data_IF_843108183872
#
_entry.id   IF_843108183872
#
_cell.length_a   1.000
_cell.length_b   1.000
_cell.length_c   1.000
_cell.angle_alpha   90.00
_cell.angle_beta   90.00
_cell.angle_gamma   90.00
#
_symmetry.space_group_name_H-M   'P 1'
#
loop_
_entity.id
_entity.type
_entity.pdbx_description
1 polymer ?
#
# COMPACT_ATOMS: atom_id res chain seq x y z
N UNK A 1 3.97 11.60 1.97
CA UNK A 1 2.56 11.28 1.61
C UNK A 1 1.69 11.74 1.81
N UNK A 2 0.25 12.40 0.93
CA UNK A 2 -0.75 12.46 1.09
C UNK A 2 -1.46 11.60 1.94
N UNK A 3 -2.65 11.67 2.82
CA UNK A 3 -3.05 10.61 3.79
C UNK A 3 -3.85 9.59 2.35
N UNK A 4 -3.46 8.64 2.04
CA UNK A 4 -4.64 7.60 1.40
C UNK A 4 -5.94 7.12 1.98
N UNK A 5 -5.75 7.18 3.46
CA UNK A 5 -6.76 6.41 4.09
C UNK A 5 -8.00 7.33 4.27
N UNK A 6 -9.04 7.23 4.45
CA UNK A 6 -10.46 7.51 4.55
C UNK A 6 -11.05 7.99 5.78
N UNK A 7 -10.01 8.63 6.51
CA UNK A 7 -10.72 8.57 8.08
C UNK A 7 -11.60 8.90 8.37
N UNK A 8 -12.18 10.28 7.57
CA UNK A 8 -13.50 10.91 7.76
C UNK A 8 -14.61 10.27 7.24
N UNK A 9 -14.58 9.21 6.57
CA UNK A 9 -15.49 8.03 6.30
C UNK A 9 -15.41 6.98 7.43
N UNK A 10 -14.55 6.54 7.52
CA UNK A 10 -14.37 5.25 8.61
C UNK A 10 -14.90 6.30 9.87
N UNK A 11 -14.81 7.30 10.32
CA UNK A 11 -15.25 8.05 11.71
C UNK A 11 -16.39 8.01 11.89
N UNK A 12 -17.35 8.30 10.66
CA UNK A 12 -18.76 8.41 10.72
C UNK A 12 -18.85 7.05 10.88
N UNK A 13 -18.53 5.78 10.91
CA UNK A 13 -19.23 4.92 10.88
C UNK A 13 -19.51 4.12 12.24
N UNK A 14 -18.45 5.29 13.35
CA UNK A 14 -18.60 4.29 15.03
C UNK A 14 -19.79 5.85 15.55
N UNK A 15 -19.64 5.53 16.48
CA UNK A 15 -20.60 6.41 17.34
C UNK A 15 -19.82 6.73 18.89
N UNK A 16 -18.81 5.98 18.95
CA UNK A 16 -17.48 6.24 19.91
C UNK A 16 -16.39 6.90 18.95
N UNK A 17 -15.18 7.83 19.62
CA UNK A 17 -14.64 7.98 19.30
C UNK A 17 -13.69 7.09 18.09
N UNK A 18 -12.96 7.75 17.30
CA UNK A 18 -11.62 7.11 16.23
C UNK A 18 -10.59 7.39 16.55
N UNK A 19 -9.57 6.76 16.88
CA UNK A 19 -7.80 7.45 17.14
C UNK A 19 -7.47 7.09 15.90
N UNK A 20 -7.10 8.39 15.21
CA UNK A 20 -6.08 7.87 13.80
C UNK A 20 -4.50 8.46 14.43
N UNK A 21 -3.69 7.04 14.26
CA UNK A 21 -2.59 7.31 14.31
C UNK A 21 -1.76 7.34 12.89
N UNK A 22 -1.08 7.78 12.48
CA UNK A 22 -0.81 9.00 11.24
C UNK A 22 1.11 8.41 11.36
N UNK A 23 2.16 7.48 10.81
CA UNK A 23 3.23 7.53 10.51
C UNK A 23 3.61 8.11 8.86
N UNK A 24 4.95 9.06 8.77
CA UNK A 24 5.42 8.90 7.47
C UNK A 24 6.83 8.40 7.40
N UNK A 25 7.33 8.95 6.48
CA UNK A 25 9.16 8.85 6.09
C UNK A 25 9.96 9.47 7.91
N UNK A 26 9.36 10.18 8.10
CA UNK A 26 10.27 10.81 9.37
C UNK A 26 10.01 9.78 10.35
N UNK A 27 9.16 9.10 10.12
CA UNK A 27 8.90 7.70 11.24
C UNK A 27 9.48 6.26 10.96
N UNK A 28 10.18 6.76 9.98
CA UNK A 28 10.38 5.14 9.29
C UNK A 28 10.63 4.28 10.38
N UNK A 29 11.73 4.68 11.18
CA UNK A 29 12.42 3.57 12.14
C UNK A 29 11.41 2.83 13.07
N UNK A 30 9.93 3.96 13.41
CA UNK A 30 9.49 3.28 14.14
C UNK A 30 8.46 2.38 13.40
N UNK A 31 8.16 2.62 12.15
CA UNK A 31 7.29 1.98 11.10
C UNK A 31 8.13 0.61 10.97
N UNK A 32 9.11 0.51 10.70
CA UNK A 32 10.10 -0.73 10.97
C UNK A 32 10.06 -1.69 11.88
N UNK A 33 10.02 -1.29 12.99
CA UNK A 33 9.63 -2.46 14.30
C UNK A 33 8.86 -2.67 14.48
N UNK A 34 7.14 -1.29 13.97
CA UNK A 34 5.85 -2.24 13.92
C UNK A 34 5.30 -2.64 13.06
N UNK A 35 5.97 -3.03 11.46
CA UNK A 35 5.78 -3.24 10.54
C UNK A 35 6.78 -4.25 9.84
N UNK A 36 7.70 -4.32 9.92
CA UNK A 36 8.86 -5.04 9.42
C UNK A 36 8.35 -5.99 8.00
N UNK A 37 7.11 -6.66 8.30
CA UNK A 37 6.52 -7.66 7.08
C UNK A 37 5.93 -6.55 6.08
N UNK A 38 5.47 -5.29 6.60
CA UNK A 38 5.22 -4.91 5.36
C UNK A 38 6.40 -4.22 4.56
N UNK A 39 6.88 -3.82 5.60
CA UNK A 39 8.71 -3.22 4.28
C UNK A 39 9.25 -4.42 3.70
N UNK A 40 9.39 -5.34 4.34
CA UNK A 40 10.06 -6.73 3.79
C UNK A 40 8.61 -7.18 2.31
N UNK A 41 7.68 -6.88 2.22
CA UNK A 41 6.74 -6.95 0.94
C UNK A 41 6.79 -6.12 0.02
N UNK A 42 6.67 -4.56 0.57
CA UNK A 42 7.35 -3.98 -0.42
C UNK A 42 8.79 -4.19 -0.90
N UNK A 43 10.00 -4.38 -0.26
CA UNK A 43 11.35 -4.77 -0.98
C UNK A 43 10.87 -6.02 -1.98
N UNK A 44 10.29 -7.18 -1.18
CA UNK A 44 10.26 -7.71 -2.24
C UNK A 44 9.10 -7.57 -3.88
N UNK A 45 8.56 -7.28 -3.53
CA UNK A 45 8.10 -6.41 -4.95
C UNK A 45 9.09 -5.95 -5.69
N UNK A 46 9.72 -4.83 -4.90
CA UNK A 46 10.98 -4.47 -5.78
C UNK A 46 11.94 -5.54 -6.16
N UNK A 47 12.51 -6.50 -5.37
CA UNK A 47 13.39 -7.52 -6.40
C UNK A 47 13.04 -8.16 -6.96
N UNK A 48 11.48 -8.43 -7.10
CA UNK A 48 11.00 -9.35 -8.28
C UNK A 48 11.16 -8.88 -9.23
N UNK A 49 10.86 -7.13 -9.36
CA UNK A 49 11.14 -6.45 -10.52
C UNK A 49 12.50 -6.15 -10.93
N UNK A 50 13.07 -5.94 -10.16
CA UNK A 50 14.61 -6.36 -10.44
C UNK A 50 15.18 -7.07 -11.29
N UNK A 51 14.62 -8.44 -10.48
CA UNK A 51 15.43 -9.40 -11.24
C UNK A 51 14.84 -9.45 -12.33
N UNK A 52 13.56 -9.00 -13.18
CA UNK A 52 13.29 -9.26 -13.93
C UNK A 52 14.44 -8.76 -15.10
N UNK A 53 15.01 -7.72 -14.85
CA UNK A 53 15.93 -6.97 -15.83
C UNK A 53 17.28 -7.35 -15.38
N UNK A 54 17.88 -8.62 -14.44
CA UNK A 54 18.87 -8.51 -13.81
C UNK A 54 18.57 -10.61 -13.52
N UNK A 55 18.54 -11.28 -14.80
CA UNK A 55 17.81 -12.90 -14.24
C UNK A 55 19.39 -13.77 -13.42
N UNK A 56 20.48 -13.37 -14.32
CA UNK A 56 21.49 -13.99 -13.48
C UNK A 56 21.72 -13.50 -12.13
N UNK A 57 20.71 -12.57 -11.09
CA UNK A 57 20.83 -12.15 -10.01
C UNK A 57 19.69 -12.99 -9.52
N UNK A 58 20.45 -14.21 -8.48
CA UNK A 58 19.23 -15.15 -7.60
C UNK A 58 18.76 -14.45 -6.27
N UNK A 59 17.82 -14.38 -4.97
CA UNK A 59 17.54 -14.25 -4.28
C UNK A 59 19.04 -14.25 -3.14
N UNK A 60 19.80 -15.16 -3.51
CA UNK A 60 20.98 -15.45 -2.75
C UNK A 60 21.90 -14.06 -2.57
N UNK A 61 21.60 -13.32 -3.16
CA UNK A 61 22.47 -12.64 -3.05
C UNK A 61 22.57 -10.86 -2.59
N UNK A 62 21.00 -11.16 -2.25
CA UNK A 62 20.25 -10.48 -1.05
C UNK A 62 20.45 -11.06 0.05
N UNK A 63 20.38 -12.07 0.21
CA UNK A 63 20.58 -13.01 1.81
C UNK A 63 22.30 -13.02 1.64
N UNK A 64 23.32 -12.89 1.03
CA UNK A 64 24.88 -13.25 1.46
C UNK A 64 25.04 -11.49 1.74
N UNK A 65 24.42 -10.58 1.24
CA UNK A 65 24.56 -9.05 1.81
C UNK A 65 23.92 -9.08 3.58
N UNK A 66 23.19 -9.92 3.74
CA UNK A 66 22.05 -9.47 5.18
C UNK A 66 23.47 -10.57 5.57
N UNK A 67 23.59 -11.58 5.33
CA UNK A 67 24.79 -12.47 6.16
C UNK A 67 26.20 -11.71 6.50
N UNK A 68 26.54 -11.38 5.73
CA UNK A 68 27.88 -10.57 5.92
C UNK A 68 28.01 -9.09 6.80
N UNK A 69 26.77 -8.54 7.04
CA UNK A 69 26.30 -7.07 7.15
C UNK A 69 25.48 -7.17 7.58
N UNK A 70 24.63 -8.29 7.99
CA UNK A 70 23.44 -8.20 9.52
C UNK A 70 22.16 -7.92 8.22
N UNK A 71 21.17 -6.90 9.06
CA UNK A 71 20.37 -5.96 8.97
C UNK A 71 19.08 -7.13 8.53
N UNK A 72 17.73 -6.16 7.87
CA UNK A 72 16.43 -6.25 7.08
C UNK A 72 16.28 -7.18 5.54
N UNK A 73 16.05 -7.44 5.46
CA UNK A 73 15.35 -7.96 4.12
C UNK A 73 15.73 -6.34 3.18
N UNK A 74 14.76 -5.62 3.22
CA UNK A 74 14.80 -4.26 2.28
C UNK A 74 16.23 -3.84 2.26
N UNK A 75 17.06 -3.64 3.41
CA UNK A 75 18.29 -3.26 3.43
C UNK A 75 19.30 -4.07 2.34
N UNK A 76 19.11 -5.34 2.75
CA UNK A 76 19.39 -6.16 1.41
C UNK A 76 19.36 -5.64 0.00
N UNK A 77 17.73 -5.76 -0.40
CA UNK A 77 17.21 -5.17 -1.69
C UNK A 77 17.92 -4.78 -1.88
N UNK A 78 18.16 -2.83 -1.20
CA UNK A 78 18.57 -1.58 -1.50
C UNK A 78 20.34 -1.91 -1.97
N UNK A 79 20.98 -2.76 -1.44
CA UNK A 79 22.33 -2.86 -1.42
C UNK A 79 22.70 -3.33 -2.79
N UNK A 80 21.81 -4.36 -3.00
CA UNK A 80 21.90 -5.08 -4.29
C UNK A 80 21.67 -4.27 -5.51
N UNK A 81 20.33 -3.58 -5.00
CA UNK A 81 19.84 -3.04 -6.44
C UNK A 81 20.70 -1.55 -6.56
N UNK A 82 21.12 -1.29 -5.28
CA UNK A 82 22.03 0.08 -5.40
C UNK A 82 21.54 1.80 -5.19
N UNK A 83 20.16 1.61 -5.22
CA UNK A 83 19.11 2.72 -5.35
C UNK A 83 18.20 2.48 -4.18
N UNK A 84 17.12 4.00 -3.04
CA UNK A 84 16.93 3.85 -1.75
C UNK A 84 15.27 2.91 -2.69
N UNK A 85 14.99 1.64 -2.01
CA UNK A 85 13.96 1.10 -2.66
C UNK A 85 12.72 1.39 -1.93
N UNK A 86 12.76 1.94 -0.19
CA UNK A 86 11.38 2.61 0.03
C UNK A 86 11.82 3.83 -0.03
N UNK A 87 11.18 5.05 -0.96
CA UNK A 87 11.25 6.24 -1.42
C UNK A 87 10.32 7.10 -0.49
N UNK A 88 9.12 7.09 -0.17
CA UNK A 88 8.11 6.86 0.85
C UNK A 88 7.15 6.69 1.16
N UNK A 89 6.70 6.59 2.47
CA UNK A 89 5.66 5.17 2.99
C UNK A 89 4.05 6.58 3.74
N UNK A 90 3.08 6.14 3.62
CA UNK A 90 2.21 6.31 5.09
C UNK A 90 1.67 4.92 6.02
N UNK A 91 2.34 4.69 6.57
CA UNK A 91 1.66 3.98 7.82
C UNK A 91 0.11 5.06 8.50
N UNK A 92 -0.93 3.99 8.55
CA UNK A 92 -2.08 4.52 9.36
C UNK A 92 -3.04 3.43 10.19
N UNK A 93 -3.22 3.63 11.15
CA UNK A 93 -4.00 2.51 12.29
C UNK A 93 -5.47 3.33 13.04
N UNK A 94 -6.27 3.02 12.85
CA UNK A 94 -7.42 3.86 13.30
C UNK A 94 -7.88 2.51 14.58
N UNK A 95 -7.83 2.82 15.32
CA UNK A 95 -8.62 2.56 16.39
C UNK A 95 -9.69 3.31 17.22
N UNK A 96 -11.29 2.28 17.66
CA UNK A 96 -11.72 2.49 18.38
C UNK A 96 -12.03 2.37 19.89
N UNK A 97 -11.81 3.95 20.46
CA UNK A 97 -11.76 4.34 21.76
C UNK A 97 -12.94 3.50 22.90
N UNK A 98 -13.28 2.33 23.01
CA UNK A 98 -14.19 1.51 23.43
C UNK A 98 -13.54 0.68 24.39
N UNK A 99 -13.36 0.72 25.65
CA UNK A 99 -12.95 -0.48 26.44
C UNK A 99 -13.35 -1.40 26.26
N UNK A 100 -14.88 -1.19 25.71
CA UNK A 100 -15.45 -3.35 25.88
C UNK A 100 -14.82 -3.71 24.37
N UNK A 101 -14.58 -3.58 23.73
CA UNK A 101 -13.64 -4.28 22.58
C UNK A 101 -12.45 -5.07 22.97
N UNK A 102 -12.50 -6.21 22.76
CA UNK A 102 -11.24 -6.98 22.93
C UNK A 102 -9.90 -6.51 22.04
N UNK A 103 -10.54 -6.18 20.91
CA UNK A 103 -9.66 -5.85 18.89
C UNK A 103 -10.21 -4.32 18.77
N UNK A 104 -10.18 -3.71 19.58
CA UNK A 104 -10.42 -2.27 18.57
C UNK A 104 -9.79 -1.55 17.50
N UNK A 105 -9.50 -2.60 16.15
CA UNK A 105 -8.71 -1.82 15.24
C UNK A 105 -9.92 -1.65 14.12
N UNK A 106 -9.83 -0.54 13.52
CA UNK A 106 -11.20 -0.63 13.05
C UNK A 106 -10.55 -0.56 11.39
N UNK A 107 -9.60 0.08 10.97
CA UNK A 107 -8.52 0.29 10.07
C UNK A 107 -7.21 0.30 9.76
N UNK A 108 -6.37 -0.05 9.48
CA UNK A 108 -4.87 -0.37 9.19
C UNK A 108 -5.22 -0.34 7.73
N UNK A 109 -4.35 0.34 7.56
CA UNK A 109 -3.31 1.11 5.91
C UNK A 109 -1.93 1.50 5.78
N UNK A 110 -1.37 0.53 5.27
CA UNK A 110 0.32 0.89 4.79
C UNK A 110 0.66 0.86 3.34
N UNK A 111 1.01 1.75 2.85
CA UNK A 111 1.64 1.93 1.33
C UNK A 111 3.24 2.69 0.81
N UNK A 112 3.61 2.41 0.44
CA UNK A 112 5.22 2.71 0.29
C UNK A 112 4.95 3.00 -1.25
N UNK A 113 5.78 4.31 -1.60
CA UNK A 113 6.37 4.30 -2.71
C UNK A 113 7.79 3.65 -3.20
N UNK A 114 7.82 2.80 -3.94
CA UNK A 114 9.26 2.63 -4.21
C UNK A 114 10.07 1.90 -5.33
N UNK A 115 10.96 1.62 -5.36
CA UNK A 115 11.72 1.69 -7.15
C UNK A 115 11.20 0.60 -7.94
N UNK A 116 11.03 1.20 -9.30
CA UNK A 116 11.47 2.11 -9.70
C UNK A 116 10.77 3.51 -9.76
N UNK A 117 9.60 3.08 -9.87
CA UNK A 117 8.41 4.23 -8.90
C UNK A 117 6.80 3.64 -8.98
N UNK A 118 7.08 2.64 -8.39
CA UNK A 118 5.50 2.14 -7.92
C UNK A 118 5.11 2.63 -6.83
N UNK A 119 3.96 2.32 -6.58
CA UNK A 119 3.17 2.39 -5.80
C UNK A 119 2.70 1.03 -5.03
N UNK A 120 3.25 0.65 -3.89
CA UNK A 120 3.14 -0.56 -3.00
C UNK A 120 2.05 -0.52 -1.96
N UNK A 121 1.09 -1.33 -1.68
CA UNK A 121 0.33 -1.48 -0.81
C UNK A 121 0.67 -2.69 0.01
N UNK A 122 1.55 -2.44 1.06
CA UNK A 122 2.43 -3.58 1.31
C UNK A 122 1.40 -4.14 2.39
N UNK A 123 0.06 -3.44 3.23
CA UNK A 123 -0.94 -4.38 3.66
C UNK A 123 -2.10 -3.38 4.14
N UNK A 124 -3.54 -4.30 4.43
CA UNK A 124 -4.98 -3.33 4.38
C UNK A 124 -5.66 -3.79 5.40
N UNK A 125 -6.65 -3.22 5.88
CA UNK A 125 -7.28 -4.14 6.87
C UNK A 125 -8.63 -2.91 6.97
N UNK A 126 -9.95 -3.07 6.96
CA UNK A 126 -10.71 -2.28 7.03
C UNK A 126 -12.26 -3.41 7.63
N UNK A 127 -12.56 -2.99 9.06
CA UNK A 127 -13.15 -3.86 9.87
C UNK A 127 -13.75 -3.20 11.21
N UNK A 128 -15.03 -3.69 11.25
CA UNK A 128 -16.15 -3.38 11.99
C UNK A 128 -15.94 -4.18 13.03
N UNK A 129 -14.80 -3.77 14.28
CA UNK A 129 -14.62 -4.72 15.45
C UNK A 129 -16.02 -4.78 16.70
N UNK A 130 -16.85 -4.31 16.29
CA UNK A 130 -18.01 -4.62 16.78
C UNK A 130 -18.96 -6.01 16.24
N UNK A 131 -18.62 -6.07 14.82
CA UNK A 131 -19.55 -7.59 14.22
C UNK A 131 -18.75 -8.42 13.82
N UNK A 132 -18.03 -9.37 15.07
CA UNK A 132 -16.92 -10.33 14.47
C UNK A 132 -18.03 -11.56 13.95
N UNK A 133 -17.35 -12.17 12.89
CA UNK A 133 -17.66 -13.13 12.24
C UNK A 133 -17.54 -14.75 13.07
N UNK A 134 -18.41 -15.28 13.23
CA UNK A 134 -18.10 -16.66 13.37
C UNK A 134 -16.92 -17.53 11.91
N UNK A 135 -15.99 -18.73 12.63
CA UNK A 135 -15.74 -19.13 11.32
C UNK A 135 -15.86 -19.70 10.03
N UNK A 136 -17.01 -20.17 10.79
CA UNK A 136 -18.20 -21.28 9.64
C UNK A 136 -18.91 -20.46 8.30
N UNK A 137 -19.31 -18.47 8.90
CA UNK A 137 -19.26 -18.04 8.21
C UNK A 137 -18.57 -16.90 7.30
N UNK A 138 -17.58 -17.11 7.22
CA UNK A 138 -16.28 -16.22 6.99
C UNK A 138 -16.28 -16.56 4.87
N UNK A 139 -16.40 -15.47 4.49
CA UNK A 139 -16.23 -15.94 3.11
C UNK A 139 -14.26 -16.04 2.58
N UNK A 140 -13.45 -15.30 3.27
CA UNK A 140 -12.21 -15.30 3.06
C UNK A 140 -11.50 -16.20 4.51
N UNK A 141 -10.44 -16.59 4.44
CA UNK A 141 -9.60 -17.02 5.57
C UNK A 141 -9.76 -16.65 6.67
N UNK A 142 -9.02 -15.53 6.24
CA UNK A 142 -8.57 -14.04 7.34
C UNK A 142 -9.64 -13.09 7.44
N UNK A 143 -10.65 -13.57 6.99
CA UNK A 143 -11.88 -12.09 7.65
C UNK A 143 -12.28 -12.38 8.95
N UNK A 144 -11.76 -11.81 9.81
CA UNK A 144 -12.43 -12.16 11.32
C UNK A 144 -13.62 -11.50 11.71
N UNK A 145 -14.03 -10.38 10.88
CA UNK A 145 -15.29 -8.78 11.08
C UNK A 145 -15.81 -9.05 10.05
N UNK A 146 -17.00 -8.19 10.23
CA UNK A 146 -17.33 -7.50 8.73
C UNK A 146 -16.61 -6.24 8.41
N UNK A 147 -16.58 -6.36 6.88
CA UNK A 147 -15.57 -5.22 6.48
C UNK A 147 -16.50 -3.67 6.68
N UNK A 148 -15.56 -2.84 6.78
CA UNK A 148 -16.32 -1.27 6.50
C UNK A 148 -16.79 -0.87 5.23
N UNK A 149 -16.52 -1.49 3.76
CA UNK A 149 -16.58 -1.62 2.73
C UNK A 149 -16.16 0.00 1.93
N UNK A 150 -15.10 0.06 2.75
CA UNK A 150 -13.91 1.02 2.01
C UNK A 150 -12.94 0.51 1.08
N UNK A 151 -12.66 -0.72 0.51
CA UNK A 151 -12.00 -1.36 -0.23
C UNK A 151 -11.83 -0.44 -1.70
N UNK A 152 -12.79 0.00 -2.27
CA UNK A 152 -13.29 0.68 -3.73
C UNK A 152 -12.48 2.25 -3.21
N UNK A 153 -13.30 2.99 -2.12
CA UNK A 153 -12.53 4.20 -1.82
C UNK A 153 -11.05 4.21 -1.50
N UNK A 154 -10.34 3.74 -1.00
CA UNK A 154 -9.06 3.04 -0.95
C UNK A 154 -8.12 3.37 -2.20
N UNK A 155 -8.47 1.94 -3.19
CA UNK A 155 -8.03 1.86 -4.41
C UNK A 155 -8.08 3.05 -5.11
N UNK A 156 -9.11 3.63 -5.24
CA UNK A 156 -9.09 5.06 -6.11
C UNK A 156 -8.46 5.84 -5.34
N UNK A 157 -8.28 6.22 -4.01
CA UNK A 157 -7.37 7.26 -3.48
C UNK A 157 -5.85 6.85 -3.45
N UNK A 158 -5.57 5.76 -4.28
CA UNK A 158 -4.08 5.31 -4.18
C UNK A 158 -3.86 5.26 -5.69
N UNK A 159 -4.67 5.23 -6.46
CA UNK A 159 -4.92 5.38 -8.14
C UNK A 159 -4.61 6.85 -8.45
N UNK A 160 -5.31 7.65 -7.50
CA UNK A 160 -5.19 9.04 -7.26
C UNK A 160 -4.28 9.59 -6.76
N UNK A 161 -3.22 9.07 -5.84
CA UNK A 161 -2.15 9.41 -5.52
C UNK A 161 -0.98 9.04 -6.52
N UNK A 162 -0.97 7.38 -6.92
CA UNK A 162 0.21 6.86 -7.92
C UNK A 162 0.02 7.99 -8.81
N UNK A 163 -1.13 8.10 -9.81
CA UNK A 163 -1.16 8.96 -11.10
C UNK A 163 -0.65 10.41 -10.69
N UNK A 164 -0.75 11.17 -9.87
CA UNK A 164 0.08 12.50 -8.96
C UNK A 164 1.38 11.71 -8.98
N UNK A 165 1.94 10.93 -8.79
CA UNK A 165 3.59 10.98 -8.33
C UNK A 165 3.95 10.48 -9.65
N UNK A 166 3.12 10.28 -10.66
CA UNK A 166 3.85 9.78 -12.10
C UNK A 166 4.49 8.02 -11.36
N UNK A 167 3.60 7.04 -11.16
CA UNK A 167 4.02 5.81 -10.49
C UNK A 167 3.19 5.13 -11.79
N UNK A 168 4.11 4.39 -12.05
CA UNK A 168 3.79 3.12 -13.23
C UNK A 168 2.95 1.92 -13.27
N UNK A 169 2.76 1.57 -11.50
CA UNK A 169 2.14 0.36 -11.16
C UNK A 169 1.52 0.95 -9.95
N UNK A 170 0.49 0.53 -9.50
CA UNK A 170 -0.08 0.29 -7.83
C UNK A 170 0.20 -1.33 -7.84
N UNK A 171 0.38 -1.94 -6.78
CA UNK A 171 0.93 -3.21 -6.54
C UNK A 171 0.62 -3.54 -5.02
N UNK A 172 0.08 -4.95 -4.95
CA UNK A 172 -0.20 -5.65 -3.73
C UNK A 172 0.21 -6.58 -3.84
N UNK A 173 0.80 -7.49 -2.45
CA UNK A 173 0.34 -9.11 -2.41
C UNK A 173 -0.86 -9.16 -1.79
N UNK A 174 -1.46 -10.23 -2.27
CA UNK A 174 -2.91 -11.12 -1.74
C UNK A 174 -2.77 -11.90 -0.79
N UNK A 175 -2.84 -11.69 1.07
CA UNK A 175 -2.72 -12.38 2.24
C UNK A 175 -2.86 -13.82 1.88
N UNK A 176 -3.82 -14.30 0.55
CA UNK A 176 -4.48 -15.46 0.26
C UNK A 176 -4.59 -15.57 -1.08
N UNK A 177 -5.07 -16.52 -1.74
CA UNK A 177 -5.29 -16.78 -2.84
C UNK A 177 -6.76 -16.72 -2.92
N UNK A 178 -7.88 -16.85 -2.30
CA UNK A 178 -9.04 -16.45 -2.02
C UNK A 178 -9.02 -15.01 -2.13
N UNK A 179 -8.39 -13.91 -2.11
CA UNK A 179 -8.44 -12.77 -2.14
C UNK A 179 -8.13 -12.16 -3.55
N UNK A 180 -7.24 -12.80 -4.20
CA UNK A 180 -6.74 -12.86 -6.14
C UNK A 180 -8.36 -12.17 -6.72
N UNK A 181 -9.29 -12.97 -6.64
CA UNK A 181 -10.46 -12.81 -7.30
C UNK A 181 -11.21 -11.58 -6.91
N UNK A 182 -10.99 -11.18 -5.69
CA UNK A 182 -11.31 -9.61 -4.96
C UNK A 182 -10.74 -8.67 -5.43
N UNK A 183 -9.49 -8.79 -5.67
CA UNK A 183 -8.50 -7.43 -6.28
C UNK A 183 -8.36 -7.28 -7.61
N UNK A 184 -8.93 -8.71 -8.64
CA UNK A 184 -8.95 -8.79 -9.85
C UNK A 184 -10.35 -7.94 -10.17
N UNK A 185 -11.19 -7.90 -9.79
CA UNK A 185 -12.15 -7.04 -9.62
C UNK A 185 -12.35 -5.12 -9.93
N UNK A 186 -10.66 -5.10 -9.40
CA UNK A 186 -10.37 -3.62 -9.11
C UNK A 186 -8.99 -3.48 -10.54
N UNK A 187 -9.30 -4.45 -11.25
CA UNK A 187 -8.69 -4.20 -12.69
C UNK A 187 -7.03 -4.69 -12.19
N UNK A 188 -7.21 -5.01 -10.92
CA UNK A 188 -5.35 -5.39 -10.81
C UNK A 188 -4.98 -7.07 -11.72
N UNK A 189 -3.90 -7.42 -12.07
CA UNK A 189 -3.68 -8.64 -12.79
C UNK A 189 -2.34 -9.30 -11.54
N UNK A 190 -2.53 -10.52 -12.05
CA UNK A 190 -1.39 -11.64 -10.95
C UNK A 190 0.18 -11.22 -12.12
N UNK A 191 1.04 -10.93 -11.84
CA UNK A 191 2.18 -10.24 -12.19
C UNK A 191 3.07 -11.33 -12.96
N UNK A 192 3.15 -10.94 -14.26
CA UNK A 192 3.65 -12.49 -15.08
C UNK A 192 5.20 -12.69 -14.90
N UNK A 193 5.06 -13.96 -14.92
CA UNK A 193 6.83 -14.60 -14.67
C UNK A 193 7.05 -14.49 -12.76
N UNK A 194 5.90 -14.28 -12.19
CA UNK A 194 6.24 -14.37 -10.45
C UNK A 194 5.94 -16.01 -9.68
N UNK A 195 7.14 -15.59 -8.89
CA UNK A 195 7.16 -17.16 -7.99
C UNK A 195 5.61 -17.27 -6.82
N UNK A 196 5.03 -16.53 -7.34
CA UNK A 196 4.15 -16.74 -6.25
C UNK A 196 2.39 -15.95 -7.05
N UNK A 197 1.78 -16.98 -7.28
CA UNK A 197 0.36 -16.53 -7.59
C UNK A 197 -0.63 -15.68 -6.74
N UNK A 198 -0.30 -14.45 -6.27
CA UNK A 198 -0.58 -13.66 -5.00
C UNK A 198 0.10 -12.28 -5.51
N UNK A 199 1.04 -11.85 -5.80
CA UNK A 199 1.90 -10.64 -6.49
C UNK A 199 0.98 -9.75 -7.43
N UNK A 200 0.03 -8.88 -7.56
CA UNK A 200 -0.69 -8.49 -7.87
C UNK A 200 -0.18 -7.10 -8.19
N UNK A 201 -0.61 -6.95 -9.82
CA UNK A 201 0.30 -5.19 -10.39
C UNK A 201 -1.38 -4.56 -11.18
N UNK A 202 -1.31 -3.19 -11.33
CA UNK A 202 -2.71 -2.28 -11.98
C UNK A 202 -1.90 -1.51 -12.82
N UNK A 203 -1.70 -1.32 -13.52
CA UNK A 203 -1.02 -0.50 -14.58
C UNK A 203 -1.69 0.91 -14.22
N UNK A 204 -1.26 2.42 -13.86
CA UNK A 204 -1.73 3.46 -13.61
C UNK A 204 -1.36 4.27 -15.24
N UNK A 205 -2.95 5.02 -15.46
CA UNK A 205 -2.81 5.57 -16.86
C UNK A 205 -2.14 6.41 -16.31
N UNK A 206 -1.36 6.99 -17.67
CA UNK A 206 -0.32 8.56 -17.83
C UNK A 206 -1.52 8.98 -17.36
N UNK A 207 -1.22 10.55 -16.83
CA UNK A 207 -2.01 11.82 -16.55
C UNK A 207 -2.01 12.25 -18.16
N UNK A 208 -3.29 12.70 -18.40
CA UNK A 208 -3.77 13.26 -19.71
C UNK A 208 -2.72 14.80 -19.32
N UNK A 209 -2.19 15.04 -19.75
CA UNK A 209 -1.52 16.87 -19.64
C UNK A 209 -2.46 17.69 -19.84
N UNK A 210 -2.78 18.42 -18.09
CA UNK A 210 -3.58 19.28 -17.99
C UNK A 210 -3.32 20.15 -19.26
N UNK A 211 -4.62 20.36 -19.67
CA UNK A 211 -4.79 21.99 -21.07
C UNK A 211 -4.06 23.04 -19.62
N UNK A 212 -3.41 23.41 -20.26
CA UNK A 212 -2.41 24.49 -19.66
C UNK A 212 -3.82 25.81 -19.70
N UNK A 213 -4.22 26.05 -18.32
CA UNK A 213 -5.61 27.01 -18.04
C UNK A 213 -4.76 28.39 -19.06
N UNK A 214 -5.94 28.51 -20.16
CA UNK A 214 -5.22 29.56 -21.10
C UNK A 214 -5.82 30.97 -20.06
N UNK A 215 -4.85 31.73 -20.04
CA UNK A 215 -4.53 32.81 -19.51
C UNK A 215 -5.45 33.84 -20.62
N UNK A 216 -6.67 34.29 -19.89
CA UNK A 216 -7.32 35.34 -20.26
C UNK A 216 -6.52 36.49 -20.65
N UNK A 217 -5.83 37.16 -21.70
CA UNK A 217 -5.35 38.05 -22.29
C UNK A 217 -6.22 39.33 -21.72
N UNK A 218 -6.13 40.01 -21.04
CA UNK A 218 -6.64 41.37 -20.75
C UNK A 218 -6.39 42.39 -21.76
N UNK A 219 -7.34 42.20 -22.71
CA UNK A 219 -7.12 43.90 -23.44
C UNK A 219 -7.27 45.03 -23.12
N UNK A 220 -6.01 45.72 -23.32
CA UNK A 220 -6.10 46.85 -22.74
C UNK A 220 -7.42 48.11 -23.48
N UNK A 221 -7.93 48.67 -22.42
CA UNK A 221 -9.31 49.51 -22.83
C UNK A 221 -8.41 50.60 -22.98
N UNK A 222 -8.56 50.84 -24.24
CA UNK A 222 -8.66 52.06 -25.27
C UNK A 222 -9.31 53.04 -25.73
N UNK A 223 -10.44 53.95 -24.33
CA UNK A 223 -10.76 55.09 -24.62
C UNK A 223 -10.78 56.10 -23.60
#
# INVERSE_FOLDING_TARGET
>A
MQSILPYDEIKRRFDKPVILEQLGMDSFAEVAKRDPNGLASAAFTVWQRYQRTHPDLGIGAVRDYIRGHGGSFWEGVEAVVGEPVIRDLSYSRCTIDDPALDEPLAAYLFVTRVYPNDLHIADMNFANPYMPIPLPRRRFKLQRYKGLALLATVLARAEAYASQQGCDYLTLNAATDDLVPLFGKYGFVVEDGQATSLAMEKRIAPRSPEKPAAMAATKPSSA
#
